data_IF_842597272902
#
_entry.id   IF_842597272902
#
_cell.length_a   1.000
_cell.length_b   1.000
_cell.length_c   1.000
_cell.angle_alpha   90.00
_cell.angle_beta   90.00
_cell.angle_gamma   90.00
#
_symmetry.space_group_name_H-M   'P 1'
#
loop_
_entity.id
_entity.type
_entity.pdbx_description
1 polymer ?
#
# COMPACT_ATOMS: atom_id res chain seq x y z
N UNK A 1 -13.64 14.76 20.91
CA UNK A 1 -12.63 13.94 21.06
C UNK A 1 -12.65 13.35 19.42
N UNK A 2 -11.50 14.21 18.55
CA UNK A 2 -11.62 14.15 17.11
C UNK A 2 -11.05 12.32 16.82
N UNK A 3 -11.82 11.47 16.77
CA UNK A 3 -10.99 10.06 16.11
C UNK A 3 -10.63 10.34 14.58
N UNK A 4 -9.55 10.82 14.60
CA UNK A 4 -9.21 10.68 13.21
C UNK A 4 -8.41 9.39 13.31
N UNK A 5 -8.69 8.24 12.17
CA UNK A 5 -9.09 6.99 11.96
C UNK A 5 -8.02 6.49 11.04
N UNK A 6 -6.58 7.24 11.32
CA UNK A 6 -5.25 7.17 10.19
C UNK A 6 -4.24 6.02 10.53
N UNK A 7 -4.43 4.95 9.41
CA UNK A 7 -4.72 4.24 9.20
C UNK A 7 -2.88 4.00 8.26
N UNK A 8 -1.53 3.64 9.44
CA UNK A 8 -0.49 3.65 8.73
C UNK A 8 -0.11 2.58 7.94
N UNK A 9 -0.14 2.52 6.30
CA UNK A 9 0.41 1.20 5.52
C UNK A 9 1.82 1.19 4.78
N UNK A 10 2.09 -0.26 5.54
CA UNK A 10 3.37 -0.43 5.14
C UNK A 10 3.86 -1.13 3.82
N UNK A 11 4.30 -0.28 2.73
CA UNK A 11 4.25 -0.87 1.40
C UNK A 11 5.88 -0.88 1.22
N UNK A 12 5.91 -1.76 -0.03
CA UNK A 12 7.01 -2.49 -0.19
C UNK A 12 7.18 -2.28 -1.64
N UNK A 13 8.31 -1.34 -2.00
CA UNK A 13 8.81 -1.08 -2.89
C UNK A 13 10.16 -1.33 -2.92
N UNK A 14 11.10 -1.27 -4.14
CA UNK A 14 12.29 -1.71 -3.60
C UNK A 14 12.82 -0.91 -5.03
N UNK A 15 13.47 0.51 -4.15
CA UNK A 15 14.61 1.14 -5.18
C UNK A 15 15.20 0.63 -6.03
N UNK A 16 15.27 0.36 -7.08
CA UNK A 16 16.57 0.15 -8.33
C UNK A 16 17.67 1.34 -8.22
N UNK A 17 19.19 0.46 -8.63
CA UNK A 17 20.41 1.77 -8.32
C UNK A 17 20.18 2.68 -9.63
N UNK A 18 19.30 2.27 -10.68
CA UNK A 18 19.66 3.38 -11.69
C UNK A 18 18.23 4.70 -11.62
N UNK A 19 18.58 5.23 -12.14
CA UNK A 19 17.78 6.49 -12.37
C UNK A 19 16.56 6.63 -13.11
N UNK A 20 15.81 5.39 -13.48
CA UNK A 20 14.77 5.32 -14.27
C UNK A 20 13.30 5.27 -13.17
N UNK A 21 12.86 6.30 -13.52
CA UNK A 21 11.31 6.33 -12.68
C UNK A 21 10.49 4.82 -13.21
N UNK A 22 10.77 4.13 -13.68
CA UNK A 22 10.23 2.98 -13.96
C UNK A 22 10.64 1.57 -13.24
N UNK A 23 9.99 0.97 -13.06
CA UNK A 23 10.08 0.09 -12.12
C UNK A 23 10.69 -1.63 -12.69
N UNK A 24 12.21 -1.72 -12.90
CA UNK A 24 12.94 -2.58 -13.03
C UNK A 24 12.12 -4.34 -12.92
N UNK A 25 11.58 -5.07 -13.89
CA UNK A 25 10.96 -5.86 -13.38
C UNK A 25 12.36 -7.27 -13.39
N UNK A 26 13.36 -7.43 -13.96
CA UNK A 26 14.45 -8.03 -13.78
C UNK A 26 15.42 -8.35 -12.83
N UNK A 27 15.00 -7.46 -11.72
CA UNK A 27 15.45 -7.30 -10.41
C UNK A 27 15.21 -8.85 -9.45
N UNK A 28 16.01 -9.30 -9.28
CA UNK A 28 15.29 -10.32 -8.15
C UNK A 28 14.57 -10.07 -7.35
N UNK A 29 13.69 -11.08 -6.89
CA UNK A 29 12.73 -10.49 -5.65
C UNK A 29 13.98 -10.51 -4.49
N UNK A 30 13.91 -9.95 -3.31
CA UNK A 30 13.89 -10.67 -2.36
C UNK A 30 12.89 -11.01 -1.59
N UNK A 31 13.00 -12.12 -1.04
CA UNK A 31 12.09 -12.74 -0.26
C UNK A 31 12.14 -12.31 1.35
N UNK A 32 10.94 -11.84 1.04
CA UNK A 32 10.06 -11.34 2.68
C UNK A 32 9.11 -11.82 2.86
N UNK A 33 9.02 -12.62 4.21
CA UNK A 33 8.30 -13.37 4.88
C UNK A 33 7.20 -12.11 5.29
N UNK A 34 5.85 -12.22 5.24
CA UNK A 34 5.17 -10.58 5.87
C UNK A 34 4.81 -11.57 7.57
N UNK A 35 5.04 -12.36 7.64
CA UNK A 35 4.70 -12.44 9.44
C UNK A 35 6.16 -11.22 9.87
N UNK A 36 7.47 -11.38 9.50
CA UNK A 36 8.44 -10.84 9.68
C UNK A 36 7.92 -9.26 10.27
N UNK A 37 6.51 -8.70 9.17
CA UNK A 37 6.08 -7.58 9.65
C UNK A 37 4.66 -7.42 10.71
N UNK A 38 4.71 -6.84 11.52
CA UNK A 38 3.62 -6.87 12.57
C UNK A 38 2.91 -5.07 12.49
N UNK A 39 1.80 -5.08 12.39
CA UNK A 39 1.19 -3.62 12.55
C UNK A 39 -0.04 -4.07 13.81
N UNK A 40 -0.20 -2.99 14.60
CA UNK A 40 -1.48 -3.04 15.69
C UNK A 40 -2.58 -2.96 15.04
N UNK A 41 -2.72 -3.36 13.76
CA UNK A 41 -3.76 -3.48 13.09
C UNK A 41 -3.91 -4.99 12.50
N UNK A 42 -4.80 -6.02 13.32
CA UNK A 42 -4.71 -7.06 12.84
C UNK A 42 -5.61 -7.40 11.08
N UNK A 43 -4.70 -8.11 10.22
CA UNK A 43 -5.72 -8.28 9.23
C UNK A 43 -7.25 -9.71 9.06
N UNK A 44 -7.93 -8.83 8.52
CA UNK A 44 -9.56 -9.16 8.40
C UNK A 44 -9.17 -10.84 7.45
N UNK A 45 -10.28 -11.73 8.42
CA UNK A 45 -10.46 -12.97 7.51
C UNK A 45 -11.34 -13.29 6.43
N UNK A 46 -12.20 -11.99 6.71
CA UNK A 46 -13.32 -12.17 5.69
C UNK A 46 -14.43 -11.05 5.75
N UNK A 47 -15.01 -10.04 4.62
CA UNK A 47 -16.10 -9.09 4.53
C UNK A 47 -17.12 -8.94 5.73
N UNK A 48 -17.14 -10.10 6.24
CA UNK A 48 -17.83 -9.20 7.52
C UNK A 48 -17.14 -9.30 9.23
N UNK A 49 -15.80 -9.05 8.64
CA UNK A 49 -14.77 -8.86 9.47
C UNK A 49 -15.18 -7.33 10.00
N UNK A 50 -14.44 -7.28 11.92
CA UNK A 50 -14.47 -5.90 11.68
C UNK A 50 -13.20 -5.25 12.81
N UNK A 51 -13.15 -4.32 13.16
CA UNK A 51 -11.82 -3.93 13.35
C UNK A 51 -10.79 -4.37 12.71
N UNK A 52 -10.65 -4.41 11.72
CA UNK A 52 -9.49 -5.46 11.05
C UNK A 52 -9.06 -4.25 9.99
N UNK A 53 -7.80 -4.46 8.99
CA UNK A 53 -7.62 -4.16 7.88
C UNK A 53 -7.41 -5.01 6.72
N UNK A 54 -7.89 -4.79 5.12
CA UNK A 54 -8.53 -6.14 4.45
C UNK A 54 -7.81 -5.53 3.11
N UNK A 55 -6.66 -5.93 2.36
CA UNK A 55 -6.34 -5.62 0.83
C UNK A 55 -7.43 -6.22 -0.20
N UNK A 56 -7.90 -5.18 -0.91
CA UNK A 56 -8.77 -5.51 -1.81
C UNK A 56 -8.19 -6.35 -2.87
N UNK A 57 -8.64 -6.84 -3.84
CA UNK A 57 -8.09 -7.41 -4.82
C UNK A 57 -8.11 -6.52 -6.13
N UNK A 58 -7.27 -6.92 -7.18
CA UNK A 58 -7.25 -5.97 -8.28
C UNK A 58 -8.59 -5.85 -8.95
N UNK A 59 -9.48 -6.94 -8.72
CA UNK A 59 -10.40 -7.33 -9.44
C UNK A 59 -11.99 -6.08 -8.76
N UNK A 60 -11.35 -5.45 -7.43
CA UNK A 60 -12.26 -4.88 -6.69
C UNK A 60 -12.18 -3.44 -8.01
N UNK A 61 -11.13 -3.21 -8.96
CA UNK A 61 -10.92 -1.39 -9.42
C UNK A 61 -11.06 -1.64 -10.80
N UNK A 62 -11.73 -1.01 -11.52
CA UNK A 62 -11.92 -0.55 -13.15
C UNK A 62 -10.89 0.11 -13.63
N UNK A 63 -9.95 -0.05 -14.28
CA UNK A 63 -9.21 1.25 -14.71
C UNK A 63 -9.30 0.86 -15.88
N UNK A 64 -8.74 2.20 -16.58
CA UNK A 64 -9.08 2.93 -18.40
C UNK A 64 -8.60 2.00 -18.89
N UNK A 65 -9.04 1.03 -19.73
CA UNK A 65 -8.55 0.34 -20.81
C UNK A 65 -7.89 0.93 -21.90
N UNK A 66 -6.66 -0.36 -22.72
CA UNK A 66 -5.89 0.47 -23.88
C UNK A 66 -6.75 1.11 -24.86
N UNK A 67 -7.78 1.07 -24.79
CA UNK A 67 -8.62 2.38 -25.88
C UNK A 67 -9.93 2.80 -25.57
N UNK A 68 -9.58 3.18 -23.82
CA UNK A 68 -10.65 4.41 -23.23
C UNK A 68 -10.64 5.55 -23.92
N UNK A 69 -9.73 6.06 -24.68
CA UNK A 69 -9.85 7.55 -25.13
C UNK A 69 -10.90 7.29 -26.58
N UNK A 70 -10.91 6.36 -27.47
CA UNK A 70 -12.14 5.98 -28.29
C UNK A 70 -13.43 5.47 -27.98
N UNK A 71 -13.35 4.24 -26.52
CA UNK A 71 -14.25 3.54 -26.40
C UNK A 71 -14.96 3.53 -25.01
N UNK A 72 -14.56 4.57 -24.62
CA UNK A 72 -14.69 5.06 -23.15
C UNK A 72 -14.44 3.94 -22.39
N UNK A 73 -14.38 2.40 -22.86
CA UNK A 73 -14.28 1.20 -22.06
C UNK A 73 -13.30 0.98 -20.76
N UNK A 74 -13.67 0.84 -19.87
CA UNK A 74 -12.84 0.07 -18.48
C UNK A 74 -12.95 -1.23 -18.27
N UNK A 75 -11.71 -1.87 -17.94
CA UNK A 75 -11.44 -3.21 -17.52
C UNK A 75 -11.24 -3.51 -16.16
N UNK A 76 -11.30 -4.55 -15.80
CA UNK A 76 -11.15 -5.04 -14.72
C UNK A 76 -9.22 -4.92 -13.99
N UNK A 77 -9.10 -4.15 -12.98
CA UNK A 77 -7.78 -4.31 -12.77
C UNK A 77 -7.21 -5.62 -12.63
N UNK A 78 -5.76 -5.50 -12.99
CA UNK A 78 -4.45 -6.94 -12.38
C UNK A 78 -4.38 -7.11 -10.96
N UNK A 79 -3.73 -8.00 -11.01
CA UNK A 79 -3.31 -7.91 -8.93
C UNK A 79 -2.11 -6.74 -8.63
N UNK A 80 -2.50 -5.80 -8.01
CA UNK A 80 -1.37 -4.53 -7.17
C UNK A 80 0.13 -5.20 -7.27
N UNK A 81 0.77 -4.16 -7.55
CA UNK A 81 2.33 -4.05 -7.86
C UNK A 81 2.47 -4.38 -6.59
N UNK A 82 2.26 -3.95 -5.49
CA UNK A 82 2.13 -3.34 -3.90
C UNK A 82 1.61 -4.22 -3.50
N UNK A 83 2.20 -5.05 -2.32
CA UNK A 83 1.56 -5.61 -1.41
C UNK A 83 1.48 -5.46 0.03
N UNK A 84 0.38 -4.55 0.69
CA UNK A 84 0.19 -4.64 1.90
C UNK A 84 0.63 -5.15 2.91
N UNK A 85 1.39 -5.13 3.82
CA UNK A 85 1.99 -6.38 4.73
C UNK A 85 1.58 -5.94 5.68
N UNK A 86 1.30 -4.73 6.46
CA UNK A 86 0.97 -4.18 7.53
C UNK A 86 0.26 -3.33 7.87
N UNK A 87 -0.76 -3.06 8.93
CA UNK A 87 -1.16 -1.65 9.15
C UNK A 87 -1.27 -1.33 10.97
N UNK A 88 -0.98 0.22 10.62
CA UNK A 88 -0.67 0.62 12.42
C UNK A 88 -1.86 1.71 12.46
N UNK A 89 -2.75 1.75 13.14
CA UNK A 89 -3.42 2.98 14.18
C UNK A 89 -2.50 3.54 15.39
N UNK A 90 -3.03 4.66 15.17
CA UNK A 90 -1.92 5.78 15.97
C UNK A 90 -3.21 6.05 16.51
N UNK A 91 -3.10 6.25 17.72
CA UNK A 91 -4.10 7.12 18.52
C UNK A 91 -3.25 8.64 18.73
N UNK A 92 -3.71 9.95 18.74
CA UNK A 92 -3.18 11.27 19.42
C UNK A 92 -4.05 12.04 19.83
N UNK A 93 -3.34 12.94 21.05
CA UNK A 93 -4.24 13.53 21.48
C UNK A 93 -5.04 15.04 20.82
N UNK A 94 -3.77 15.50 19.88
CA UNK A 94 -3.61 16.33 19.08
C UNK A 94 -3.63 15.81 17.48
N UNK A 95 -3.81 16.75 16.52
CA UNK A 95 -3.95 16.57 15.02
C UNK A 95 -2.45 16.29 15.17
N UNK A 96 -1.84 15.01 13.96
CA UNK A 96 -0.58 15.47 13.63
C UNK A 96 -0.50 15.26 12.02
N UNK A 97 0.37 16.32 11.46
CA UNK A 97 0.46 15.92 9.98
C UNK A 97 1.82 15.58 9.78
N UNK A 98 2.39 15.55 8.91
CA UNK A 98 3.62 14.83 8.09
C UNK A 98 4.61 13.59 8.84
N UNK A 99 3.92 13.12 8.97
CA UNK A 99 4.18 11.41 9.75
C UNK A 99 5.19 10.81 8.92
N UNK A 100 4.88 10.42 7.68
CA UNK A 100 5.68 10.43 6.68
C UNK A 100 6.95 11.06 6.18
N UNK A 101 7.09 12.38 6.75
CA UNK A 101 8.31 12.70 6.53
C UNK A 101 9.41 12.73 7.39
N UNK A 102 8.88 11.92 8.44
CA UNK A 102 9.84 11.57 9.60
C UNK A 102 11.68 10.98 9.55
N UNK A 103 12.65 11.24 9.21
CA UNK A 103 13.51 11.15 8.20
C UNK A 103 14.22 9.51 8.90
N UNK A 104 13.38 8.91 9.36
CA UNK A 104 13.00 7.25 9.71
C UNK A 104 12.53 6.61 9.32
N UNK A 105 11.31 7.34 8.70
CA UNK A 105 10.06 6.74 7.90
C UNK A 105 10.68 6.08 6.71
N UNK A 106 10.39 4.49 6.44
CA UNK A 106 10.62 3.42 5.82
C UNK A 106 10.25 4.09 4.08
N UNK A 107 8.93 4.55 3.87
CA UNK A 107 8.21 5.07 3.10
C UNK A 107 9.06 6.04 1.99
N UNK A 108 9.97 6.86 2.82
CA UNK A 108 10.71 7.76 2.63
C UNK A 108 11.91 7.20 1.95
N UNK A 109 12.55 6.11 2.19
CA UNK A 109 13.38 5.50 1.91
C UNK A 109 12.87 4.63 0.49
N UNK A 110 11.97 4.48 0.69
CA UNK A 110 11.50 3.53 -0.68
C UNK A 110 11.16 4.17 -1.90
N UNK A 111 10.66 5.22 -1.98
CA UNK A 111 9.96 6.53 -2.93
C UNK A 111 10.82 7.58 -3.29
N UNK A 112 12.63 7.36 -3.64
CA UNK A 112 13.53 8.63 -3.85
C UNK A 112 13.69 8.07 -5.24
#
# INVERSE_FOLDING_TARGET
>A
MIRLNEAFCHLLLHAAPDLSEELDPYVSPIKIHPSNFHGSLRKGKDDNDTNCWASPSGKGFMIRGKNYLTDTSKVVGGDPLLQLIAVDWFTVNKPVDRIALHPKCLVQIVIK
#
